data_IF_285797689496
#
_entry.id   IF_285797689496
#
_cell.length_a   1.000
_cell.length_b   1.000
_cell.length_c   1.000
_cell.angle_alpha   90.00
_cell.angle_beta   90.00
_cell.angle_gamma   90.00
#
_symmetry.space_group_name_H-M   'P 1'
#
loop_
_entity.id
_entity.type
_entity.pdbx_description
1 polymer ?
#
# COMPACT_ATOMS: atom_id res chain seq x y z
N UNK A 1 56.11 -27.94 39.60
CA UNK A 1 54.93 -28.48 39.37
C UNK A 1 53.68 -27.99 39.52
N UNK A 2 52.99 -27.90 40.98
CA UNK A 2 52.03 -27.35 41.38
C UNK A 2 51.73 -26.12 41.20
N UNK A 3 52.24 -25.01 41.27
CA UNK A 3 52.50 -23.62 41.23
C UNK A 3 52.42 -23.45 39.48
N UNK A 4 53.25 -23.95 39.18
CA UNK A 4 52.82 -23.78 37.02
C UNK A 4 51.66 -23.99 36.22
N UNK A 5 50.79 -25.02 37.06
CA UNK A 5 49.78 -25.53 37.07
C UNK A 5 48.40 -25.21 37.37
N UNK A 6 48.45 -23.90 38.71
CA UNK A 6 47.73 -23.49 38.81
C UNK A 6 47.94 -22.14 38.01
N UNK A 7 48.87 -21.70 38.14
CA UNK A 7 48.79 -20.51 37.40
C UNK A 7 48.63 -20.65 35.54
N UNK A 8 48.64 -21.70 34.91
CA UNK A 8 48.37 -22.11 33.41
C UNK A 8 46.95 -22.48 33.68
N UNK A 9 45.85 -22.86 34.52
CA UNK A 9 44.71 -23.34 34.89
C UNK A 9 44.28 -21.65 35.18
N UNK A 10 44.27 -20.98 35.89
CA UNK A 10 44.32 -19.50 36.12
C UNK A 10 44.19 -18.50 34.91
N UNK A 11 45.12 -18.76 34.29
CA UNK A 11 44.94 -18.31 32.21
C UNK A 11 44.32 -18.61 31.98
N UNK A 12 43.91 -19.87 31.32
CA UNK A 12 43.24 -20.44 30.88
C UNK A 12 41.30 -20.12 31.02
N UNK A 13 41.11 -20.14 32.37
CA UNK A 13 39.97 -19.42 32.88
C UNK A 13 39.39 -18.21 32.90
N UNK A 14 40.60 -16.76 32.87
CA UNK A 14 40.94 -16.10 32.41
C UNK A 14 40.67 -15.65 31.12
N UNK A 15 41.27 -16.25 29.96
CA UNK A 15 41.08 -16.26 28.59
C UNK A 15 39.67 -17.22 28.12
N UNK A 16 39.16 -18.16 28.95
CA UNK A 16 37.71 -18.47 28.60
C UNK A 16 36.50 -17.29 29.34
N UNK A 17 36.74 -16.83 30.41
CA UNK A 17 35.59 -15.36 30.78
C UNK A 17 35.89 -15.01 29.88
N UNK A 18 36.93 -14.23 29.41
CA UNK A 18 37.00 -12.81 27.96
C UNK A 18 36.30 -13.14 26.92
N UNK A 19 36.77 -14.85 26.52
CA UNK A 19 36.26 -15.16 25.37
C UNK A 19 34.77 -14.89 25.27
N UNK A 20 33.99 -15.18 26.87
CA UNK A 20 32.50 -15.44 26.44
C UNK A 20 32.08 -14.45 26.99
N UNK A 21 32.82 -13.13 27.55
CA UNK A 21 32.29 -11.97 28.08
C UNK A 21 31.85 -11.29 26.23
N UNK A 22 33.00 -11.16 25.11
CA UNK A 22 33.13 -10.85 23.95
C UNK A 22 32.14 -10.79 22.87
N UNK A 23 31.98 -12.42 23.03
CA UNK A 23 30.81 -13.16 22.20
C UNK A 23 29.10 -12.58 22.92
N UNK A 24 29.12 -12.38 24.10
CA UNK A 24 28.16 -11.95 24.97
C UNK A 24 27.53 -10.82 24.35
N UNK A 25 28.74 -10.13 24.40
CA UNK A 25 28.38 -8.56 23.84
C UNK A 25 28.26 -8.49 22.61
N UNK A 26 28.86 -8.88 21.43
CA UNK A 26 28.49 -8.89 20.32
C UNK A 26 27.08 -9.20 19.81
N UNK A 27 26.35 -10.70 20.17
CA UNK A 27 25.42 -11.30 20.42
C UNK A 27 24.22 -10.19 21.04
N UNK A 28 24.55 -9.33 22.02
CA UNK A 28 23.56 -8.32 22.69
C UNK A 28 23.51 -7.22 21.59
N UNK A 29 24.71 -7.16 20.77
CA UNK A 29 24.64 -5.89 19.88
C UNK A 29 23.78 -6.10 18.88
N UNK A 30 24.14 -7.37 18.32
CA UNK A 30 22.92 -8.21 17.53
C UNK A 30 21.92 -7.94 17.70
N UNK A 31 21.26 -7.98 18.73
CA UNK A 31 20.28 -8.56 19.19
C UNK A 31 19.28 -7.07 19.43
N UNK A 32 20.27 -5.89 19.78
CA UNK A 32 19.57 -4.57 20.44
C UNK A 32 19.82 -3.32 19.16
N UNK A 33 19.85 -4.29 18.19
CA UNK A 33 19.94 -3.19 16.70
C UNK A 33 19.39 -3.93 15.89
N UNK A 34 17.94 -3.50 15.04
CA UNK A 34 17.46 -3.67 13.89
C UNK A 34 17.98 -3.75 12.57
N UNK A 35 18.65 -2.15 12.88
CA UNK A 35 19.82 -1.76 11.63
C UNK A 35 20.92 -2.57 10.77
N UNK A 36 20.75 -3.11 9.42
CA UNK A 36 21.63 -4.31 9.36
C UNK A 36 23.31 -3.42 9.28
N UNK A 37 23.23 -2.28 8.47
CA UNK A 37 24.37 -1.40 8.80
C UNK A 37 24.98 -1.10 10.43
N UNK A 38 24.33 -0.53 10.87
CA UNK A 38 24.85 -0.66 12.14
C UNK A 38 25.23 -1.69 13.42
N UNK A 39 24.51 -2.65 12.63
CA UNK A 39 24.57 -4.27 13.62
C UNK A 39 26.02 -4.49 12.72
N UNK A 40 26.62 -4.29 11.60
CA UNK A 40 27.62 -5.29 10.81
C UNK A 40 28.59 -4.03 11.34
N UNK A 41 28.65 -2.72 11.19
CA UNK A 41 29.83 -2.01 12.13
C UNK A 41 30.09 -2.73 13.10
N UNK A 42 29.37 -2.94 14.13
CA UNK A 42 29.37 -3.09 15.43
C UNK A 42 29.83 -4.70 15.42
N UNK A 43 29.62 -5.59 14.84
CA UNK A 43 30.56 -6.56 15.12
C UNK A 43 31.84 -6.41 14.82
N UNK A 44 32.36 -5.79 13.67
CA UNK A 44 33.87 -5.74 13.44
C UNK A 44 34.04 -5.13 14.46
N UNK A 45 34.10 -3.86 14.76
CA UNK A 45 34.41 -2.65 15.40
C UNK A 45 34.37 -4.17 17.13
N UNK A 46 33.73 -4.80 17.70
CA UNK A 46 34.04 -5.82 18.52
C UNK A 46 35.12 -6.72 18.38
N UNK A 47 34.92 -7.09 17.59
CA UNK A 47 36.02 -8.16 17.33
C UNK A 47 37.17 -7.65 17.32
N UNK A 48 37.15 -6.95 16.14
CA UNK A 48 38.58 -5.74 15.63
C UNK A 48 39.33 -5.39 17.18
N UNK A 49 38.42 -4.88 17.92
CA UNK A 49 38.99 -4.18 19.25
C UNK A 49 39.31 -5.25 20.33
N UNK A 50 38.91 -6.16 20.23
CA UNK A 50 39.27 -7.20 21.51
C UNK A 50 40.25 -8.91 21.02
N UNK A 51 40.69 -8.65 19.47
CA UNK A 51 41.87 -9.26 18.84
C UNK A 51 43.28 -7.98 18.84
N UNK A 52 42.54 -6.43 19.17
CA UNK A 52 43.60 -5.82 19.02
C UNK A 52 44.21 -5.46 17.39
N UNK A 53 43.52 -5.80 16.32
CA UNK A 53 44.37 -6.35 15.23
C UNK A 53 43.79 -4.01 14.44
N UNK A 54 44.99 -4.06 13.34
CA UNK A 54 44.62 -2.84 12.88
C UNK A 54 43.66 -2.50 11.64
N UNK A 55 42.86 -3.65 11.68
CA UNK A 55 41.49 -3.94 10.90
C UNK A 55 40.56 -4.92 11.02
N UNK A 56 39.34 -4.30 11.13
CA UNK A 56 38.78 -6.01 10.57
C UNK A 56 37.23 -6.14 9.93
N UNK A 57 37.06 -6.39 8.77
CA UNK A 57 36.18 -6.21 7.52
C UNK A 57 34.76 -7.38 7.96
N UNK A 58 34.01 -6.93 7.97
CA UNK A 58 32.80 -7.91 7.66
C UNK A 58 32.48 -7.88 6.42
N UNK A 59 32.47 -8.88 5.29
CA UNK A 59 31.82 -8.68 3.65
C UNK A 59 31.36 -9.64 3.93
N UNK A 60 29.51 -9.11 2.86
CA UNK A 60 29.10 -10.44 2.03
C UNK A 60 29.22 -10.94 0.78
N UNK A 61 29.42 -12.13 0.53
CA UNK A 61 29.63 -12.61 -0.73
C UNK A 61 29.17 -14.02 -0.61
N UNK A 62 28.85 -14.53 -2.28
CA UNK A 62 28.39 -15.97 -2.04
C UNK A 62 29.70 -17.00 -3.37
N UNK A 63 29.57 -18.26 -3.71
CA UNK A 63 30.17 -18.45 -4.91
C UNK A 63 29.59 -18.09 -5.95
N UNK A 64 28.52 -17.83 -6.54
CA UNK A 64 27.61 -16.94 -7.06
C UNK A 64 28.45 -15.31 -7.91
N UNK A 65 28.57 -14.89 -6.72
CA UNK A 65 28.58 -13.09 -6.69
C UNK A 65 30.48 -12.87 -7.53
N UNK A 66 30.28 -11.65 -8.03
CA UNK A 66 31.43 -11.59 -9.19
C UNK A 66 32.34 -10.60 -8.06
N UNK A 67 31.67 -10.26 -7.20
CA UNK A 67 32.61 -9.54 -6.58
C UNK A 67 32.44 -9.31 -4.76
N UNK A 68 33.07 -9.10 -3.93
CA UNK A 68 32.81 -9.10 -2.54
C UNK A 68 32.83 -7.79 -2.29
N UNK A 69 31.44 -7.49 -1.32
CA UNK A 69 30.46 -6.61 -0.88
C UNK A 69 31.38 -6.29 0.57
N UNK A 70 31.79 -5.07 0.83
CA UNK A 70 32.20 -5.06 2.25
C UNK A 70 30.85 -4.65 3.23
N UNK A 71 30.31 -4.69 4.44
CA UNK A 71 29.59 -4.00 4.81
C UNK A 71 29.11 -4.02 6.32
N UNK A 72 30.72 -4.20 6.81
CA UNK A 72 30.96 -3.71 8.17
C UNK A 72 32.59 -3.46 7.88
N UNK A 73 33.10 -2.11 8.75
CA UNK A 73 34.51 -1.69 8.91
C UNK A 73 34.81 -1.69 10.26
N UNK A 74 35.97 -1.57 10.93
CA UNK A 74 36.68 -1.48 11.92
C UNK A 74 38.23 -0.94 11.20
N UNK A 75 38.50 0.27 11.75
CA UNK A 75 39.79 0.73 11.15
C UNK A 75 40.26 1.78 12.71
N UNK A 76 40.62 1.53 13.68
CA UNK A 76 41.27 2.47 15.07
C UNK A 76 42.06 3.64 14.13
N UNK A 77 42.59 3.41 13.20
CA UNK A 77 43.23 4.96 12.61
C UNK A 77 42.32 5.98 11.65
N UNK A 78 40.95 5.36 11.85
CA UNK A 78 40.07 5.94 10.64
C UNK A 78 38.55 5.72 11.12
N UNK A 79 38.56 6.07 12.94
CA UNK A 79 37.08 5.94 13.40
C UNK A 79 36.04 6.07 12.87
N UNK A 80 35.92 7.26 11.91
CA UNK A 80 34.88 7.94 11.28
C UNK A 80 34.37 7.54 10.49
N UNK A 81 34.85 6.82 9.24
CA UNK A 81 34.37 6.33 8.23
C UNK A 81 33.68 4.82 8.29
N UNK A 82 33.52 4.85 9.23
CA UNK A 82 32.03 3.57 9.48
C UNK A 82 31.21 3.68 8.86
N UNK A 83 30.78 4.15 8.48
CA UNK A 83 29.21 4.24 8.79
C UNK A 83 29.32 4.15 6.96
N UNK A 84 28.20 3.03 6.01
CA UNK A 84 28.04 2.66 4.65
C UNK A 84 26.55 3.69 4.63
N UNK A 85 26.76 4.71 4.61
CA UNK A 85 25.47 5.76 4.25
C UNK A 85 24.39 4.88 3.21
N UNK A 86 24.47 4.17 3.12
CA UNK A 86 22.89 3.38 2.33
C UNK A 86 21.74 2.56 2.97
N UNK A 87 20.93 3.19 2.71
CA UNK A 87 19.65 2.21 3.27
C UNK A 87 19.43 0.63 2.79
N UNK A 88 20.13 0.88 1.74
CA UNK A 88 20.82 -0.60 0.87
C UNK A 88 21.73 -0.84 1.05
N UNK A 89 21.78 -1.85 1.98
CA UNK A 89 23.37 -2.27 2.50
C UNK A 89 23.51 -3.50 1.41
N UNK A 90 22.39 -4.14 0.74
CA UNK A 90 22.65 -4.98 -0.35
C UNK A 90 23.28 -4.41 -1.97
N UNK A 91 23.05 -3.06 -1.66
CA UNK A 91 23.44 -2.44 -3.39
C UNK A 91 24.81 -1.45 -2.73
N UNK A 92 25.36 -1.29 -1.88
CA UNK A 92 27.05 -1.30 -1.41
C UNK A 92 28.00 -1.90 -2.33
N UNK A 93 28.51 -0.86 -3.27
CA UNK A 93 29.78 -1.16 -3.94
C UNK A 93 30.66 -0.64 -3.70
N UNK A 94 31.45 -0.87 -2.41
CA UNK A 94 32.65 0.23 -2.12
C UNK A 94 33.95 -1.01 -2.15
N UNK A 95 33.84 -2.03 -2.91
CA UNK A 95 35.08 -3.00 -2.55
C UNK A 95 34.95 -3.74 -3.83
N UNK A 96 35.78 -3.26 -5.53
CA UNK A 96 35.95 -4.34 -6.22
C UNK A 96 36.75 -5.54 -6.32
N UNK A 97 37.11 -6.15 -4.98
CA UNK A 97 37.69 -7.34 -5.19
C UNK A 97 37.05 -8.65 -5.63
N UNK A 98 37.68 -9.37 -6.70
CA UNK A 98 37.30 -10.22 -7.53
C UNK A 98 37.47 -11.60 -6.88
N UNK A 99 36.18 -12.37 -6.57
CA UNK A 99 36.04 -13.51 -5.79
C UNK A 99 36.79 -14.62 -6.72
N UNK A 100 36.77 -14.90 -8.11
CA UNK A 100 37.32 -15.79 -8.83
C UNK A 100 38.80 -15.48 -9.08
N UNK A 101 39.65 -14.60 -9.51
CA UNK A 101 40.73 -14.36 -9.13
C UNK A 101 41.29 -14.34 -7.67
N UNK A 102 41.06 -14.16 -6.71
CA UNK A 102 41.60 -14.38 -5.46
C UNK A 102 41.84 -15.53 -4.96
N UNK A 103 42.95 -16.26 -4.74
CA UNK A 103 43.69 -17.57 -4.28
C UNK A 103 42.90 -17.41 -2.98
N UNK A 104 42.93 -16.32 -1.91
CA UNK A 104 42.55 -16.81 -0.39
C UNK A 104 41.10 -17.08 -0.58
N UNK A 105 40.11 -15.95 -1.49
CA UNK A 105 38.76 -16.73 -1.03
C UNK A 105 38.16 -17.62 -2.26
N UNK A 106 39.19 -18.15 -2.91
CA UNK A 106 39.15 -19.74 -3.34
C UNK A 106 39.59 -20.73 -2.54
N UNK A 107 40.71 -20.19 -1.35
CA UNK A 107 40.92 -21.31 -0.82
C UNK A 107 39.84 -21.87 0.31
N UNK A 108 39.12 -20.08 1.08
CA UNK A 108 38.01 -19.75 1.78
C UNK A 108 36.48 -20.95 1.02
N UNK A 109 36.26 -20.61 -0.40
CA UNK A 109 35.33 -21.57 -1.21
C UNK A 109 35.45 -23.28 -1.30
N UNK A 110 36.54 -23.60 -1.49
CA UNK A 110 36.99 -24.78 -1.21
C UNK A 110 37.24 -25.85 0.43
N UNK A 111 37.62 -24.92 1.37
CA UNK A 111 37.97 -25.64 2.56
C UNK A 111 37.15 -25.42 3.36
N UNK A 112 36.06 -24.36 3.09
CA UNK A 112 34.98 -23.64 4.06
C UNK A 112 35.45 -23.41 5.58
N UNK A 113 37.19 -23.13 5.66
CA UNK A 113 37.85 -23.42 7.05
C UNK A 113 38.55 -21.63 7.12
N UNK A 114 38.69 -21.63 8.25
CA UNK A 114 39.30 -20.37 8.22
C UNK A 114 41.16 -20.11 7.78
N UNK A 115 41.28 -19.39 7.27
CA UNK A 115 42.57 -19.24 5.94
C UNK A 115 42.96 -18.11 6.91
N UNK A 116 44.52 -18.25 7.38
CA UNK A 116 45.57 -17.58 8.13
C UNK A 116 46.75 -17.32 6.95
N UNK A 117 47.14 -16.10 7.42
CA UNK A 117 49.04 -16.12 6.63
C UNK A 117 49.74 -14.98 8.00
N UNK A 118 51.13 -15.42 8.23
CA UNK A 118 51.39 -14.93 9.28
C UNK A 118 52.24 -13.96 9.40
N UNK A 119 52.48 -13.63 7.55
CA UNK A 119 53.63 -12.82 7.07
C UNK A 119 53.14 -12.93 5.76
N UNK A 120 52.72 -12.23 4.68
CA UNK A 120 52.35 -11.99 3.14
C UNK A 120 53.30 -11.30 2.63
N UNK A 121 54.86 -10.81 3.35
CA UNK A 121 56.15 -10.48 2.27
C UNK A 121 56.22 -11.69 2.21
N UNK A 122 56.46 -12.69 3.10
CA UNK A 122 57.23 -14.17 2.69
C UNK A 122 56.23 -14.60 1.70
N UNK A 123 55.04 -14.70 1.17
CA UNK A 123 54.63 -15.48 0.07
C UNK A 123 53.80 -14.52 -1.00
N UNK A 124 55.02 -14.27 -1.59
CA UNK A 124 55.05 -13.25 -2.87
C UNK A 124 53.97 -13.69 -3.78
N UNK A 125 53.14 -14.35 -3.71
CA UNK A 125 51.84 -14.92 -4.85
C UNK A 125 50.98 -14.27 -3.93
N UNK A 126 50.51 -13.90 -2.47
CA UNK A 126 49.39 -13.59 -2.15
C UNK A 126 49.83 -11.92 -1.44
N UNK A 127 50.54 -11.67 -1.75
CA UNK A 127 50.60 -10.07 -1.51
C UNK A 127 50.22 -9.14 -3.08
N UNK A 128 50.08 -9.57 -3.72
CA UNK A 128 49.42 -8.96 -5.11
C UNK A 128 47.69 -8.84 -5.05
N UNK A 129 47.49 -9.30 -4.28
CA UNK A 129 45.35 -9.69 -4.10
C UNK A 129 45.35 -8.28 -3.49
N UNK A 130 44.70 -7.62 -4.29
CA UNK A 130 43.44 -6.56 -3.29
C UNK A 130 43.08 -6.82 -2.05
N UNK A 131 43.36 -6.67 -0.89
CA UNK A 131 42.04 -6.92 0.12
C UNK A 131 40.96 -5.78 0.26
N UNK A 132 39.74 -6.14 0.48
CA UNK A 132 39.15 -5.15 1.15
C UNK A 132 39.66 -3.56 1.32
N UNK A 133 39.09 -2.42 1.08
CA UNK A 133 40.03 -1.01 1.82
C UNK A 133 41.15 -1.04 1.32
N UNK A 134 41.89 -1.79 0.52
CA UNK A 134 43.13 -1.45 -0.24
C UNK A 134 44.43 -0.82 0.82
N UNK A 135 44.23 -1.62 2.02
CA UNK A 135 45.21 -1.14 2.94
C UNK A 135 46.23 -2.45 3.46
N UNK A 136 47.16 -1.97 3.64
CA UNK A 136 48.58 -2.83 3.36
C UNK A 136 48.39 -3.74 4.40
N UNK A 137 48.13 -5.01 4.42
CA UNK A 137 48.42 -6.07 5.44
C UNK A 137 49.59 -6.87 5.47
N UNK A 138 50.31 -6.82 6.47
CA UNK A 138 51.34 -8.20 6.64
C UNK A 138 50.81 -9.55 7.10
N UNK A 139 50.05 -9.38 8.35
CA UNK A 139 49.54 -11.00 8.86
C UNK A 139 47.86 -10.17 8.42
N UNK A 140 47.83 -11.52 7.94
CA UNK A 140 45.83 -11.69 7.92
C UNK A 140 45.29 -12.95 8.38
N UNK A 141 43.99 -12.64 9.19
CA UNK A 141 43.33 -14.11 9.48
C UNK A 141 41.62 -13.45 8.06
N UNK A 142 41.17 -14.88 8.21
CA UNK A 142 40.04 -14.32 6.85
C UNK A 142 39.12 -15.67 7.85
N UNK A 143 37.83 -15.50 8.22
CA UNK A 143 37.08 -16.60 8.59
C UNK A 143 35.78 -16.74 8.23
N UNK A 144 34.94 -17.91 7.40
CA UNK A 144 34.05 -17.66 6.64
C UNK A 144 33.01 -17.62 7.40
N UNK A 145 31.46 -17.11 6.68
CA UNK A 145 30.48 -16.77 7.56
C UNK A 145 29.48 -17.77 7.03
N UNK A 146 29.32 -19.15 7.46
CA UNK A 146 28.85 -19.97 7.19
C UNK A 146 27.30 -20.02 7.34
N UNK A 147 26.58 -20.37 6.37
CA UNK A 147 25.01 -20.54 6.50
C UNK A 147 24.51 -21.78 5.83
N UNK A 148 24.02 -22.85 6.36
CA UNK A 148 23.85 -24.34 6.19
C UNK A 148 25.07 -25.03 5.05
N UNK A 149 26.18 -24.93 5.74
CA UNK A 149 27.56 -25.25 4.97
C UNK A 149 28.51 -24.46 3.88
N UNK A 150 26.99 -23.48 3.46
CA UNK A 150 27.25 -22.53 2.04
C UNK A 150 28.45 -21.12 3.03
N UNK A 151 28.83 -20.55 2.13
CA UNK A 151 29.11 -19.27 2.41
C UNK A 151 28.48 -18.46 1.84
N UNK A 152 28.38 -17.59 3.08
CA UNK A 152 27.52 -15.86 2.77
C UNK A 152 28.52 -14.83 2.97
N UNK A 153 29.65 -14.99 3.30
CA UNK A 153 30.44 -13.71 3.56
C UNK A 153 31.76 -14.30 3.85
N UNK A 154 32.51 -13.23 4.74
CA UNK A 154 33.66 -14.01 5.36
C UNK A 154 34.08 -12.62 6.56
N UNK A 155 34.66 -12.48 7.80
CA UNK A 155 34.71 -11.63 8.35
C UNK A 155 36.86 -11.73 8.15
N UNK A 156 37.36 -10.95 7.83
CA UNK A 156 38.76 -10.66 7.72
C UNK A 156 39.10 -9.52 8.90
N UNK A 157 40.60 -10.09 9.28
CA UNK A 157 41.08 -9.32 10.47
C UNK A 157 42.47 -9.28 9.80
N UNK A 158 43.10 -8.14 10.34
CA UNK A 158 44.87 -8.21 9.45
C UNK A 158 45.39 -7.12 10.75
N UNK A 159 46.43 -7.06 10.46
CA UNK A 159 47.75 -6.88 10.80
C UNK A 159 48.28 -6.32 9.90
N UNK A 160 49.29 -4.63 10.15
CA UNK A 160 49.50 -4.01 8.82
C UNK A 160 51.04 -3.99 9.08
N UNK A 161 51.62 -3.61 9.92
CA UNK A 161 53.12 -3.47 10.31
C UNK A 161 53.54 -4.54 10.82
N UNK A 162 53.48 -5.93 11.27
CA UNK A 162 54.04 -6.51 11.53
C UNK A 162 53.45 -8.18 11.51
N UNK A 163 54.12 -9.16 11.02
CA UNK A 163 53.62 -10.21 11.25
C UNK A 163 53.19 -10.77 12.63
N UNK A 164 51.92 -11.38 12.69
CA UNK A 164 51.64 -12.07 13.81
C UNK A 164 51.23 -13.40 13.40
N UNK A 165 51.76 -13.90 14.03
CA UNK A 165 51.38 -15.63 15.00
C UNK A 165 50.13 -15.22 15.51
N UNK A 166 48.74 -16.29 14.74
CA UNK A 166 47.36 -16.32 15.31
C UNK A 166 47.12 -17.28 16.03
N UNK A 167 46.69 -16.97 17.67
CA UNK A 167 46.59 -18.20 18.70
C UNK A 167 45.39 -18.87 18.52
N UNK A 168 45.24 -20.35 18.83
CA UNK A 168 44.33 -20.64 18.71
C UNK A 168 42.97 -20.50 19.19
N UNK A 169 43.00 -19.63 20.87
CA UNK A 169 42.16 -18.86 21.28
C UNK A 169 41.41 -17.44 20.30
N UNK A 170 42.28 -16.96 20.00
CA UNK A 170 41.69 -16.06 18.57
C UNK A 170 41.14 -16.63 17.55
N UNK A 171 41.76 -17.71 16.81
CA UNK A 171 40.95 -18.23 15.95
C UNK A 171 39.77 -18.88 16.31
N UNK A 172 39.53 -19.20 17.09
CA UNK A 172 38.09 -19.91 17.46
C UNK A 172 37.37 -18.68 18.23
N UNK A 173 37.96 -17.40 18.83
CA UNK A 173 36.57 -16.08 19.10
C UNK A 173 36.13 -15.62 17.89
N UNK A 174 37.16 -16.01 16.72
CA UNK A 174 37.05 -15.01 15.56
C UNK A 174 35.89 -16.23 14.75
N UNK A 175 36.02 -17.06 14.66
CA UNK A 175 34.74 -18.13 14.72
C UNK A 175 33.37 -18.49 15.27
N UNK A 176 33.65 -18.44 16.44
CA UNK A 176 32.61 -18.05 17.01
C UNK A 176 32.12 -16.44 16.75
N UNK A 177 32.36 -15.90 16.68
CA UNK A 177 32.08 -14.48 16.34
C UNK A 177 31.43 -14.60 14.86
N UNK A 178 31.84 -15.40 14.02
CA UNK A 178 31.58 -15.52 12.28
C UNK A 178 30.27 -16.43 12.44
N UNK A 179 30.17 -17.49 13.51
CA UNK A 179 29.07 -18.03 13.31
C UNK A 179 27.55 -17.27 13.86
N UNK A 180 27.97 -16.25 14.54
CA UNK A 180 26.97 -15.37 15.24
C UNK A 180 26.79 -13.91 14.10
N UNK A 181 27.19 -13.71 13.75
CA UNK A 181 27.38 -12.53 12.16
C UNK A 181 26.69 -13.38 10.78
N UNK A 182 27.08 -14.50 10.63
CA UNK A 182 26.31 -15.04 9.82
C UNK A 182 24.44 -15.22 10.05
N UNK A 183 24.28 -15.70 11.54
CA UNK A 183 22.88 -15.75 12.08
C UNK A 183 22.41 -14.10 11.95
N UNK A 184 22.97 -13.36 11.91
CA UNK A 184 22.20 -12.28 11.96
C UNK A 184 22.63 -11.24 10.31
N UNK A 185 23.08 -11.68 9.57
CA UNK A 185 23.03 -11.44 8.19
C UNK A 185 21.78 -12.24 7.79
N UNK A 186 21.27 -13.49 8.10
CA UNK A 186 20.56 -14.04 7.80
C UNK A 186 19.35 -13.19 8.37
N UNK A 187 19.08 -13.08 9.71
CA UNK A 187 18.16 -12.29 10.49
C UNK A 187 17.70 -10.93 9.87
N UNK A 188 18.61 -10.49 9.12
CA UNK A 188 18.71 -9.08 8.13
C UNK A 188 18.14 -8.82 7.05
N UNK A 189 18.40 -10.30 6.32
CA UNK A 189 17.87 -10.45 5.19
C UNK A 189 16.45 -10.53 5.18
N UNK A 190 16.28 -11.86 6.12
CA UNK A 190 14.83 -12.08 6.47
C UNK A 190 13.63 -10.96 6.55
N UNK A 191 14.22 -10.12 7.96
CA UNK A 191 13.76 -8.97 7.90
C UNK A 191 13.41 -7.68 7.14
N UNK A 192 13.80 -7.85 6.14
CA UNK A 192 13.94 -6.87 4.77
C UNK A 192 12.87 -7.15 3.89
N UNK A 193 13.21 -8.91 3.87
CA UNK A 193 11.92 -9.57 2.54
C UNK A 193 10.50 -8.90 3.46
N UNK A 194 11.02 -9.26 4.87
CA UNK A 194 9.13 -9.62 4.78
C UNK A 194 9.03 -7.64 5.10
N UNK A 195 9.71 -6.44 5.26
CA UNK A 195 9.36 -5.14 5.07
C UNK A 195 8.87 -5.28 3.61
N UNK A 196 9.52 -5.91 2.64
CA UNK A 196 9.47 -5.60 0.98
C UNK A 196 7.65 -6.14 1.09
N UNK A 197 7.73 -7.51 1.09
CA UNK A 197 6.19 -8.13 1.23
C UNK A 197 4.72 -7.40 1.73
N UNK A 198 5.65 -7.09 3.31
CA UNK A 198 4.06 -6.32 4.00
C UNK A 198 3.65 -4.73 3.17
N UNK A 199 4.76 -3.92 2.98
CA UNK A 199 4.48 -2.90 1.61
C UNK A 199 4.37 -3.28 0.31
N UNK A 200 3.93 -4.22 -0.04
CA UNK A 200 3.95 -5.00 -1.43
C UNK A 200 1.85 -5.48 -1.46
N UNK A 201 1.92 -6.32 0.03
CA UNK A 201 0.23 -6.07 0.54
C UNK A 201 -0.61 -4.73 0.80
N UNK A 202 0.53 -4.02 1.29
CA UNK A 202 -0.49 -2.33 1.89
C UNK A 202 -0.92 -2.12 0.59
N UNK A 203 0.51 -1.74 -0.71
CA UNK A 203 -0.25 -0.97 -1.90
C UNK A 203 -1.31 -2.30 -2.35
N UNK A 204 -1.09 -3.37 -2.59
CA UNK A 204 -2.73 -4.33 -3.21
C UNK A 204 -3.40 -3.94 -2.96
N UNK A 205 -3.49 -3.91 -1.05
CA UNK A 205 -4.84 -3.72 -0.26
C UNK A 205 -5.71 -2.41 -0.42
N UNK A 206 -4.25 -1.23 -0.90
CA UNK A 206 -5.04 0.00 -1.47
C UNK A 206 -5.69 -0.07 -2.48
N UNK A 207 -4.61 -0.88 -3.12
CA UNK A 207 -5.47 -0.40 -4.78
C UNK A 207 -6.54 -0.77 -4.86
N UNK A 208 -6.54 -2.29 -4.47
CA UNK A 208 -7.90 -3.18 -4.55
C UNK A 208 -9.08 -2.36 -3.37
N UNK A 209 -8.68 -2.07 -2.85
CA UNK A 209 -9.72 -0.80 -1.79
C UNK A 209 -10.42 0.60 -2.65
N UNK A 210 -9.71 1.47 -2.84
CA UNK A 210 -9.41 3.01 -3.52
C UNK A 210 -9.92 2.75 -5.19
N UNK A 211 -9.49 2.01 -5.73
CA UNK A 211 -9.76 2.14 -7.10
C UNK A 211 -10.39 1.49 -7.79
N UNK A 212 -10.22 -0.28 -7.13
CA UNK A 212 -11.09 -1.18 -7.81
C UNK A 212 -12.93 -1.46 -6.76
N UNK A 213 -12.68 -1.75 -5.33
CA UNK A 213 -13.59 -1.88 -4.99
C UNK A 213 -14.59 -0.74 -4.96
N UNK A 214 -14.47 0.66 -4.34
CA UNK A 214 -15.06 1.88 -4.99
C UNK A 214 -15.96 1.98 -5.81
N UNK A 215 -15.51 1.63 -6.52
CA UNK A 215 -16.25 1.61 -7.89
C UNK A 215 -17.36 1.00 -8.32
N UNK A 216 -17.69 -0.52 -7.21
CA UNK A 216 -18.59 -1.33 -7.61
C UNK A 216 -19.24 -1.21 -6.29
N UNK A 217 -18.63 -1.16 -5.15
CA UNK A 217 -19.41 -0.57 -3.46
C UNK A 217 -19.63 0.14 -2.51
N UNK A 218 -20.62 1.13 -2.22
CA UNK A 218 -20.40 1.85 -1.20
C UNK A 218 -19.87 2.20 -0.54
N UNK A 219 -18.96 3.15 -0.55
CA UNK A 219 -17.42 3.53 0.13
C UNK A 219 -17.65 3.61 1.51
N UNK A 220 -18.65 3.35 2.17
CA UNK A 220 -18.84 3.15 3.25
C UNK A 220 -19.00 1.92 3.83
N UNK A 221 -19.43 0.65 3.01
CA UNK A 221 -19.23 -0.72 3.30
C UNK A 221 -17.82 -1.16 3.10
N UNK A 222 -17.28 -1.05 1.63
CA UNK A 222 -15.48 -1.05 1.48
C UNK A 222 -14.80 -0.38 2.65
N UNK A 223 -15.21 0.51 3.84
CA UNK A 223 -13.76 1.14 4.23
C UNK A 223 -14.41 0.33 5.55
N UNK A 224 -16.05 -0.23 5.81
CA UNK A 224 -15.94 -1.32 7.11
C UNK A 224 -15.02 -2.55 6.94
N UNK A 225 -15.33 -3.26 5.86
CA UNK A 225 -14.55 -4.48 5.82
C UNK A 225 -13.52 -4.35 5.73
N UNK A 226 -12.60 -3.17 4.89
CA UNK A 226 -10.91 -2.91 5.32
C UNK A 226 -10.58 -2.91 6.17
N UNK A 227 -11.47 -2.54 7.23
CA UNK A 227 -11.09 -2.11 8.44
C UNK A 227 -11.06 -3.74 9.65
N UNK A 228 -11.88 -4.57 8.86
CA UNK A 228 -12.30 -6.45 9.18
C UNK A 228 -13.43 -5.52 9.61
N UNK A 229 -14.29 -4.76 10.57
CA UNK A 229 -15.50 -4.74 10.84
C UNK A 229 -16.98 -5.20 10.81
N UNK A 230 -17.09 -5.65 8.89
CA UNK A 230 -17.81 -5.87 8.25
C UNK A 230 -17.36 -6.59 7.57
N UNK A 231 -18.16 -7.90 6.87
CA UNK A 231 -17.94 -8.82 5.74
C UNK A 231 -18.77 -7.90 4.88
N UNK A 232 -18.21 -8.39 3.68
CA UNK A 232 -18.88 -8.22 2.21
C UNK A 232 -20.09 -8.51 1.68
N UNK A 233 -20.51 -10.05 2.30
CA UNK A 233 -21.96 -10.79 2.25
C UNK A 233 -23.05 -10.03 3.17
N UNK A 234 -23.23 -9.22 2.73
CA UNK A 234 -24.46 -8.13 3.53
C UNK A 234 -25.99 -9.01 2.99
N UNK A 235 -26.03 -9.80 4.00
CA UNK A 235 -27.46 -9.94 3.92
C UNK A 235 -28.95 -9.69 3.70
N UNK A 236 -29.55 -9.53 2.57
CA UNK A 236 -30.51 -8.58 2.43
C UNK A 236 -31.50 -8.63 3.67
N UNK A 237 -32.22 -7.30 3.83
CA UNK A 237 -32.80 -6.70 5.03
C UNK A 237 -33.81 -6.04 4.43
N UNK A 238 -35.10 -5.49 5.29
CA UNK A 238 -36.15 -4.76 5.18
C UNK A 238 -35.64 -3.50 5.84
N UNK A 239 -35.28 -2.31 4.92
CA UNK A 239 -34.85 -1.13 5.39
C UNK A 239 -36.15 0.18 4.79
N UNK A 240 -36.26 1.16 5.89
CA UNK A 240 -36.99 2.29 5.19
C UNK A 240 -36.55 3.15 4.61
N UNK A 241 -36.03 3.60 2.99
CA UNK A 241 -35.07 4.31 2.41
C UNK A 241 -35.79 5.17 1.76
N UNK A 242 -35.25 6.18 1.24
CA UNK A 242 -35.79 7.01 0.04
C UNK A 242 -34.90 7.02 -1.30
N UNK A 243 -35.48 6.59 -2.13
CA UNK A 243 -35.26 6.00 -3.70
C UNK A 243 -35.15 7.52 -4.66
N UNK A 244 -34.04 7.92 -5.27
CA UNK A 244 -34.01 9.05 -6.20
C UNK A 244 -33.68 7.95 -7.51
N UNK A 245 -34.57 8.41 -8.64
CA UNK A 245 -34.37 8.44 -9.94
C UNK A 245 -34.06 9.77 -10.52
N UNK A 246 -32.76 9.50 -11.66
CA UNK A 246 -32.60 10.80 -12.61
C UNK A 246 -32.16 10.80 -13.78
N UNK A 247 -32.83 11.26 -14.86
CA UNK A 247 -32.92 10.77 -16.08
C UNK A 247 -32.77 12.01 -17.17
N UNK A 248 -32.05 11.96 -18.27
CA UNK A 248 -31.69 12.91 -19.19
C UNK A 248 -32.65 12.90 -20.25
N UNK A 249 -33.66 13.96 -20.62
CA UNK A 249 -34.88 14.67 -21.56
C UNK A 249 -34.40 14.24 -22.72
N UNK A 250 -34.91 13.20 -23.59
CA UNK A 250 -34.29 12.91 -24.90
C UNK A 250 -33.15 12.59 -25.46
N UNK A 251 -32.05 11.92 -24.49
CA UNK A 251 -31.13 11.13 -24.51
C UNK A 251 -31.15 10.21 -25.71
N UNK A 252 -32.25 9.43 -26.11
CA UNK A 252 -32.82 8.67 -27.48
C UNK A 252 -32.66 8.60 -28.27
N UNK A 253 -33.00 10.72 -28.56
CA UNK A 253 -32.85 11.16 -30.13
C UNK A 253 -31.33 11.66 -29.66
N UNK A 254 -30.53 12.39 -28.62
CA UNK A 254 -29.11 12.57 -28.91
C UNK A 254 -28.30 11.35 -29.35
N UNK A 255 -28.48 10.30 -28.95
CA UNK A 255 -27.70 8.91 -29.41
C UNK A 255 -27.99 9.03 -30.52
N UNK A 256 -28.74 9.07 -31.50
CA UNK A 256 -28.74 9.04 -33.08
C UNK A 256 -28.59 9.60 -33.80
N UNK A 257 -27.80 10.91 -32.96
CA UNK A 257 -27.45 11.94 -33.86
C UNK A 257 -26.10 12.66 -33.95
N UNK A 258 -25.63 11.93 -32.85
CA UNK A 258 -24.22 12.49 -31.97
C UNK A 258 -23.39 10.96 -32.82
N UNK A 259 -21.80 11.37 -32.96
CA UNK A 259 -21.09 10.54 -33.26
C UNK A 259 -20.59 9.89 -31.65
N UNK A 260 -20.49 8.38 -32.40
CA UNK A 260 -20.30 7.40 -31.10
C UNK A 260 -18.97 8.13 -29.95
N UNK A 261 -18.22 7.97 -30.50
CA UNK A 261 -17.23 8.83 -29.52
C UNK A 261 -17.18 10.12 -28.33
N UNK A 262 -18.16 11.06 -28.98
CA UNK A 262 -18.68 12.79 -28.39
C UNK A 262 -19.55 11.89 -27.60
N UNK A 263 -20.40 10.97 -27.82
CA UNK A 263 -21.99 10.67 -26.68
C UNK A 263 -21.11 10.07 -26.05
N UNK A 264 -20.14 9.05 -26.04
CA UNK A 264 -19.53 8.40 -24.76
C UNK A 264 -18.77 9.14 -23.84
N UNK A 265 -18.20 10.54 -24.34
CA UNK A 265 -17.08 11.41 -23.81
C UNK A 265 -18.63 11.99 -22.84
N UNK A 266 -19.96 12.92 -23.23
CA UNK A 266 -20.69 13.35 -22.67
C UNK A 266 -21.67 12.49 -21.73
N UNK A 267 -21.55 11.37 -22.16
CA UNK A 267 -22.58 10.33 -20.99
C UNK A 267 -21.42 10.10 -20.00
N UNK A 268 -20.38 9.63 -19.59
CA UNK A 268 -19.51 9.96 -18.90
C UNK A 268 -19.44 10.76 -18.37
N UNK A 269 -18.88 11.79 -19.10
CA UNK A 269 -19.04 13.70 -17.96
C UNK A 269 -20.29 13.97 -17.16
N UNK A 270 -21.39 13.50 -17.62
CA UNK A 270 -23.07 13.46 -17.22
C UNK A 270 -22.92 12.73 -15.60
N UNK A 271 -22.76 11.26 -16.25
CA UNK A 271 -22.70 9.84 -15.25
C UNK A 271 -21.93 10.32 -13.77
N UNK A 272 -21.03 10.83 -14.34
CA UNK A 272 -19.41 11.59 -13.20
C UNK A 272 -20.45 12.60 -12.35
N UNK A 273 -21.04 13.93 -12.67
CA UNK A 273 -21.38 14.51 -11.97
C UNK A 273 -22.06 14.34 -11.49
N UNK A 274 -23.68 13.32 -12.09
CA UNK A 274 -24.62 13.21 -11.06
C UNK A 274 -24.35 12.19 -9.65
N UNK A 275 -23.29 10.99 -10.09
CA UNK A 275 -22.80 10.27 -9.22
C UNK A 275 -22.28 11.31 -7.85
N UNK A 276 -21.04 11.84 -8.58
CA UNK A 276 -20.96 13.31 -7.01
C UNK A 276 -21.53 13.96 -6.59
N UNK A 277 -22.27 14.38 -7.53
CA UNK A 277 -24.05 15.12 -6.53
C UNK A 277 -24.61 14.14 -5.63
N UNK A 278 -24.81 12.76 -5.60
CA UNK A 278 -24.98 11.73 -4.75
C UNK A 278 -23.93 11.95 -3.79
N UNK A 279 -22.68 11.52 -3.87
CA UNK A 279 -21.82 11.20 -3.01
C UNK A 279 -21.55 12.62 -2.00
N UNK A 280 -21.67 14.07 -3.00
CA UNK A 280 -21.83 15.62 -1.99
C UNK A 280 -23.18 15.06 -0.51
N UNK A 281 -24.09 14.52 -1.11
CA UNK A 281 -25.01 14.47 -0.11
C UNK A 281 -25.50 12.97 0.49
N UNK A 282 -24.08 12.59 0.53
CA UNK A 282 -24.29 10.75 1.93
C UNK A 282 -24.95 10.26 0.93
N UNK A 283 -25.66 10.17 -0.30
CA UNK A 283 -26.22 9.33 -1.18
C UNK A 283 -25.61 8.07 -1.30
N UNK A 284 -26.20 6.74 -1.62
CA UNK A 284 -25.78 5.48 -2.18
C UNK A 284 -25.84 5.60 -4.03
N UNK A 285 -24.93 5.65 -5.19
CA UNK A 285 -25.61 5.19 -6.14
C UNK A 285 -25.55 3.61 -5.99
N UNK A 286 -26.98 3.38 -6.56
CA UNK A 286 -27.07 1.98 -6.80
C UNK A 286 -26.62 1.11 -8.41
N UNK A 287 -27.15 1.89 -8.98
CA UNK A 287 -26.58 1.47 -10.69
C UNK A 287 -26.99 2.73 -11.65
N UNK A 288 -26.30 2.88 -12.74
CA UNK A 288 -27.08 3.38 -14.06
C UNK A 288 -27.82 2.60 -15.09
N UNK A 289 -28.54 3.05 -15.74
CA UNK A 289 -29.40 2.53 -16.42
C UNK A 289 -29.84 3.43 -17.79
N UNK A 290 -28.88 2.97 -18.68
CA UNK A 290 -28.54 3.92 -19.74
C UNK A 290 -28.56 5.28 -19.17
N UNK A 291 -28.59 6.51 -19.58
CA UNK A 291 -28.77 7.92 -19.01
C UNK A 291 -29.18 7.76 -17.70
N UNK A 292 -29.55 7.04 -16.96
CA UNK A 292 -30.59 7.15 -16.10
C UNK A 292 -29.90 6.77 -14.62
N UNK A 293 -29.39 7.60 -13.61
CA UNK A 293 -28.94 7.32 -12.43
C UNK A 293 -30.19 7.16 -11.21
N UNK A 294 -29.72 6.17 -10.91
CA UNK A 294 -30.28 5.46 -9.00
C UNK A 294 -29.49 5.92 -8.08
N UNK A 295 -30.00 6.29 -7.07
CA UNK A 295 -29.25 6.17 -5.92
C UNK A 295 -30.37 6.54 -4.94
N UNK A 296 -29.75 5.86 -3.54
CA UNK A 296 -30.66 5.81 -2.25
C UNK A 296 -29.85 6.16 -1.21
N UNK A 297 -31.22 6.44 -0.23
CA UNK A 297 -30.72 7.05 0.95
C UNK A 297 -31.34 6.53 2.43
N UNK A 298 -30.22 5.92 3.32
CA UNK A 298 -30.28 5.39 4.16
C UNK A 298 -30.57 3.54 4.24
N UNK A 299 -29.07 3.54 3.32
CA UNK A 299 -28.25 2.31 3.27
C UNK A 299 -27.21 2.90 2.29
N UNK A 300 -25.98 2.19 2.54
CA UNK A 300 -25.64 1.11 3.81
C UNK A 300 -25.75 2.04 5.05
N UNK A 301 -25.47 2.72 4.94
CA UNK A 301 -26.11 4.26 6.78
C UNK A 301 -26.78 4.12 6.97
N UNK A 302 -27.92 4.30 8.42
CA UNK A 302 -29.11 4.17 8.64
C UNK A 302 -29.10 6.41 9.02
N UNK A 303 -30.18 6.38 7.94
CA UNK A 303 -30.33 7.61 8.54
C UNK A 303 -32.41 8.35 8.93
N UNK A 304 -32.62 8.81 9.62
CA UNK A 304 -33.45 8.93 9.98
C UNK A 304 -34.98 9.33 8.65
N UNK A 305 -35.50 9.18 8.49
CA UNK A 305 -37.01 9.91 7.65
C UNK A 305 -36.38 11.19 6.76
N UNK A 306 -36.67 12.04 7.70
CA UNK A 306 -36.48 13.41 7.43
C UNK A 306 -34.97 13.60 6.38
N UNK A 307 -34.30 13.39 7.22
CA UNK A 307 -32.52 13.10 6.74
C UNK A 307 -32.89 12.68 5.39
N UNK A 308 -33.59 11.62 5.60
CA UNK A 308 -33.24 10.93 3.89
C UNK A 308 -33.66 11.61 2.62
N UNK A 309 -35.19 12.16 3.20
CA UNK A 309 -36.14 13.29 2.56
C UNK A 309 -34.69 14.26 1.49
N UNK A 310 -34.42 14.94 3.10
CA UNK A 310 -33.62 16.00 2.66
C UNK A 310 -32.53 15.99 1.55
N UNK A 311 -31.89 15.38 1.93
CA UNK A 311 -30.78 14.70 0.93
C UNK A 311 -31.52 14.22 -0.30
N UNK A 312 -31.95 13.83 -0.52
CA UNK A 312 -32.93 13.41 -2.05
C UNK A 312 -33.12 14.26 -2.48
N UNK A 313 -33.81 15.45 -2.01
CA UNK A 313 -34.00 17.02 -2.81
C UNK A 313 -32.84 17.39 -3.15
N UNK A 314 -31.56 17.59 -1.90
CA UNK A 314 -31.03 18.26 -2.07
C UNK A 314 -29.69 18.07 -3.00
N UNK A 315 -29.80 16.62 -3.13
CA UNK A 315 -29.04 15.48 -4.27
C UNK A 315 -29.78 16.10 -5.56
N UNK A 316 -31.07 16.19 -5.78
CA UNK A 316 -31.49 16.58 -7.23
C UNK A 316 -31.66 18.07 -7.75
N UNK A 317 -31.17 18.85 -6.50
CA UNK A 317 -31.02 20.43 -6.99
C UNK A 317 -29.46 20.28 -7.34
N UNK A 318 -28.39 19.86 -7.01
CA UNK A 318 -26.68 19.34 -7.59
C UNK A 318 -26.62 18.77 -8.36
N UNK A 319 -27.64 17.96 -8.48
CA UNK A 319 -27.65 17.53 -10.06
C UNK A 319 -27.75 18.50 -11.06
N UNK A 320 -29.17 19.33 -11.18
CA UNK A 320 -29.60 20.15 -11.61
C UNK A 320 -28.44 21.04 -12.16
N UNK A 321 -27.99 21.62 -10.66
CA UNK A 321 -27.07 22.52 -11.25
C UNK A 321 -25.15 22.36 -11.69
N UNK A 322 -25.25 20.80 -11.51
CA UNK A 322 -23.92 20.67 -12.63
C UNK A 322 -24.54 20.21 -13.94
N UNK A 323 -25.41 19.56 -14.11
CA UNK A 323 -26.09 19.80 -15.46
C UNK A 323 -25.97 20.89 -16.14
N UNK A 324 -26.62 22.18 -15.50
CA UNK A 324 -26.58 23.32 -16.30
C UNK A 324 -24.97 23.75 -16.62
N UNK A 325 -24.40 23.53 -15.16
CA UNK A 325 -22.54 23.71 -16.00
C UNK A 325 -21.73 23.01 -16.97
N UNK A 326 -22.11 21.78 -16.95
CA UNK A 326 -21.94 20.65 -18.22
C UNK A 326 -22.29 21.83 -19.87
N UNK A 327 -23.78 21.83 -19.85
CA UNK A 327 -24.29 22.66 -20.60
C UNK A 327 -23.60 23.58 -20.99
N UNK A 328 -23.07 24.23 -20.40
CA UNK A 328 -22.18 25.88 -20.13
C UNK A 328 -21.04 25.24 -20.77
N UNK A 329 -20.30 24.18 -20.36
CA UNK A 329 -19.11 23.61 -21.17
C UNK A 329 -19.18 23.07 -22.33
N UNK A 330 -20.48 22.17 -22.49
CA UNK A 330 -20.60 21.53 -24.15
C UNK A 330 -20.95 22.86 -25.13
N UNK A 331 -21.75 23.76 -24.72
CA UNK A 331 -21.69 24.70 -25.42
C UNK A 331 -20.51 25.45 -25.92
N UNK A 332 -19.57 25.89 -24.99
CA UNK A 332 -18.36 26.32 -25.10
C UNK A 332 -16.89 25.46 -25.94
N UNK A 333 -17.20 24.31 -26.32
CA UNK A 333 -16.49 23.25 -26.87
C UNK A 333 -16.87 23.20 -28.25
N UNK A 334 -17.83 23.63 -29.02
CA UNK A 334 -18.39 23.43 -30.22
C UNK A 334 -18.07 24.60 -31.08
N UNK A 335 -17.13 24.04 -31.59
CA UNK A 335 -16.20 25.06 -32.93
C UNK A 335 -15.94 23.93 -34.11
N UNK A 336 -16.23 22.92 -33.90
CA UNK A 336 -16.17 21.96 -35.36
C UNK A 336 -17.04 21.14 -35.49
N UNK A 337 -17.67 20.51 -34.56
CA UNK A 337 -18.38 18.92 -35.23
C UNK A 337 -20.04 18.70 -34.69
N UNK A 338 -20.79 20.11 -34.77
CA UNK A 338 -22.17 20.27 -34.88
C UNK A 338 -22.70 20.45 -33.11
N UNK A 339 -23.75 21.15 -33.32
CA UNK A 339 -24.30 21.37 -31.96
C UNK A 339 -24.83 20.67 -31.03
N UNK A 340 -24.70 20.36 -30.15
CA UNK A 340 -24.43 19.70 -28.88
C UNK A 340 -26.07 20.40 -28.46
N UNK A 341 -27.47 19.95 -28.16
CA UNK A 341 -28.68 20.84 -27.66
C UNK A 341 -28.19 20.70 -25.67
N UNK A 342 -28.98 21.91 -25.34
CA UNK A 342 -29.04 22.16 -24.28
C UNK A 342 -29.53 20.97 -23.67
N UNK A 343 -28.83 20.04 -22.56
CA UNK A 343 -29.76 18.92 -22.05
C UNK A 343 -30.55 19.34 -20.63
N UNK A 344 -31.59 18.57 -20.85
CA UNK A 344 -32.53 18.79 -19.56
C UNK A 344 -32.26 17.39 -18.98
N UNK A 345 -33.28 17.66 -17.57
CA UNK A 345 -32.92 16.01 -16.76
C UNK A 345 -34.55 16.83 -16.06
N UNK A 346 -34.83 14.97 -15.43
CA UNK A 346 -36.03 14.91 -14.40
C UNK A 346 -35.92 13.56 -13.55
N UNK A 347 -36.42 14.65 -12.39
CA UNK A 347 -36.31 13.40 -11.07
C UNK A 347 -37.17 12.92 -10.51
N UNK A 348 -37.57 11.66 -9.78
CA UNK A 348 -38.21 10.93 -9.08
C UNK A 348 -37.69 10.64 -7.93
N UNK A 349 -38.94 11.23 -6.55
CA UNK A 349 -38.43 10.40 -5.34
C UNK A 349 -39.41 10.28 -4.77
N UNK A 350 -38.99 9.13 -4.07
CA UNK A 350 -39.69 8.13 -3.57
C UNK A 350 -39.42 7.61 -2.12
N UNK A 351 -40.35 7.59 -1.06
CA UNK A 351 -39.81 7.04 -0.01
C UNK A 351 -40.72 5.85 0.64
N UNK A 352 -40.53 4.69 0.91
CA UNK A 352 -40.66 3.89 1.64
C UNK A 352 -39.57 2.53 1.82
N UNK A 353 -40.53 1.14 1.98
CA UNK A 353 -39.99 -0.14 2.58
C UNK A 353 -39.19 -0.74 1.23
N UNK A 354 -38.06 -0.98 1.59
CA UNK A 354 -37.40 -1.91 0.64
C UNK A 354 -36.38 -3.09 1.23
N UNK A 355 -36.10 -4.28 0.70
CA UNK A 355 -35.26 -5.17 1.30
C UNK A 355 -34.24 -4.66 0.27
N UNK A 356 -32.73 -4.48 0.98
CA UNK A 356 -31.55 -3.61 0.37
C UNK A 356 -30.39 -4.58 1.15
N UNK A 357 -29.34 -5.21 0.45
CA UNK A 357 -28.25 -6.17 0.53
C UNK A 357 -27.86 -6.67 -0.77
N UNK A 358 -27.16 -7.49 -0.55
CA UNK A 358 -26.36 -7.96 -2.16
C UNK A 358 -27.14 -8.87 -2.34
N UNK A 359 -27.78 -8.94 -3.91
CA UNK A 359 -28.15 -9.97 -5.03
C UNK A 359 -27.35 -10.14 -5.65
N UNK A 360 -27.79 -11.45 -5.63
CA UNK A 360 -27.15 -12.10 -7.37
C UNK A 360 -27.13 -13.82 -7.00
N UNK A 361 -26.13 -13.85 -7.79
CA UNK A 361 -25.59 -15.50 -7.56
C UNK A 361 -24.24 -15.30 -7.28
N UNK A 362 -23.64 -16.73 -7.48
CA UNK A 362 -21.87 -17.00 -6.69
C UNK A 362 -21.29 -16.22 -7.41
N UNK A 363 -21.08 -15.67 -9.02
CA UNK A 363 -20.56 -15.38 -9.69
C UNK A 363 -20.25 -13.63 -9.65
N UNK A 364 -21.92 -13.41 -9.33
CA UNK A 364 -21.85 -11.81 -9.24
C UNK A 364 -23.19 -11.03 -8.50
N UNK A 365 -22.71 -10.30 -7.69
CA UNK A 365 -23.73 -9.56 -6.50
C UNK A 365 -23.33 -8.57 -6.57
N UNK A 366 -24.85 -7.59 -6.89
CA UNK A 366 -24.44 -6.30 -6.66
C UNK A 366 -25.37 -5.61 -5.51
N UNK A 367 -25.16 -4.56 -4.58
CA UNK A 367 -25.57 -3.84 -3.39
C UNK A 367 -26.50 -3.14 -4.15
N UNK A 368 -27.90 -3.66 -3.49
CA UNK A 368 -29.10 -2.59 -4.34
C UNK A 368 -30.47 -3.24 -3.60
N UNK A 369 -31.40 -1.62 -3.81
CA UNK A 369 -32.82 -2.61 -3.35
C UNK A 369 -33.50 -2.81 -4.17
N UNK A 370 -35.09 -4.02 -3.45
CA UNK A 370 -35.72 -4.55 -4.20
C UNK A 370 -37.16 -4.11 -2.89
N UNK A 371 -37.85 -3.63 -4.11
CA UNK A 371 -39.24 -3.53 -3.46
C UNK A 371 -40.13 -2.37 -4.37
N UNK A 372 -41.24 -1.99 -3.81
CA UNK A 372 -42.28 -1.07 -4.81
C UNK A 372 -41.93 0.20 -4.82
N UNK A 373 -41.11 0.99 -3.41
CA UNK A 373 -40.58 2.21 -3.60
C UNK A 373 -39.44 2.37 -4.62
N UNK A 374 -38.79 1.04 -5.20
CA UNK A 374 -38.28 1.66 -6.61
C UNK A 374 -39.16 2.24 -7.83
N UNK A 375 -39.65 1.17 -8.33
CA UNK A 375 -40.71 0.78 -8.95
C UNK A 375 -41.54 2.72 -8.85
N UNK A 376 -41.74 2.59 -8.23
CA UNK A 376 -42.65 4.25 -7.96
C UNK A 376 -41.18 5.52 -8.02
N UNK A 377 -41.04 5.34 -7.34
CA UNK A 377 -39.42 6.37 -7.76
C UNK A 377 -39.12 6.65 -9.16
N UNK A 378 -39.22 5.18 -9.86
CA UNK A 378 -38.64 5.51 -11.49
C UNK A 378 -40.32 5.71 -12.38
N UNK A 379 -41.31 5.54 -11.47
CA UNK A 379 -42.83 6.00 -12.30
C UNK A 379 -42.73 7.50 -11.87
N UNK A 380 -42.44 7.75 -10.93
CA UNK A 380 -42.76 9.40 -10.79
C UNK A 380 -41.32 10.33 -12.06
N UNK A 381 -40.14 9.49 -11.63
CA UNK A 381 -39.46 10.58 -11.92
C UNK A 381 -39.95 10.11 -14.09
N UNK A 382 -40.16 8.97 -14.69
CA UNK A 382 -40.67 8.86 -16.36
C UNK A 382 -42.06 9.93 -16.61
N UNK A 383 -42.67 10.38 -15.25
CA UNK A 383 -44.20 11.15 -16.12
C UNK A 383 -43.80 12.96 -15.17
N UNK A 384 -42.49 13.26 -14.70
CA UNK A 384 -41.83 14.49 -14.32
C UNK A 384 -41.42 15.22 -16.03
N UNK A 385 -41.86 16.57 -15.48
CA UNK A 385 -41.44 17.59 -16.37
C UNK A 385 -40.12 17.95 -16.56
N UNK A 386 -39.68 17.99 -17.87
CA UNK A 386 -38.10 18.57 -17.98
C UNK A 386 -37.65 19.57 -16.96
N UNK A 387 -36.73 19.65 -16.24
CA UNK A 387 -35.91 20.36 -15.46
C UNK A 387 -37.11 20.46 -14.25
N UNK A 388 -37.90 19.40 -13.62
CA UNK A 388 -38.45 19.26 -12.69
C UNK A 388 -37.99 18.03 -11.76
N UNK A 389 -38.20 17.94 -10.24
CA UNK A 389 -38.40 17.45 -9.15
C UNK A 389 -39.60 16.66 -8.94
N UNK A 390 -40.15 15.43 -9.42
CA UNK A 390 -41.65 14.78 -8.71
C UNK A 390 -41.18 14.31 -7.25
N UNK A 391 -41.86 14.72 -6.00
CA UNK A 391 -41.50 13.72 -4.91
C UNK A 391 -43.29 13.48 -4.80
N UNK A 392 -43.08 12.34 -4.05
CA UNK A 392 -44.20 11.65 -3.61
C UNK A 392 -44.83 12.16 -1.94
N UNK A 393 -46.07 12.05 -1.95
CA UNK A 393 -46.87 12.92 -0.73
C UNK A 393 -45.85 12.40 1.04
N UNK A 394 -45.87 10.91 0.67
CA UNK A 394 -45.23 10.33 1.73
C UNK A 394 -43.28 11.00 1.46
N UNK A 395 -42.79 11.36 0.75
CA UNK A 395 -41.57 11.69 0.74
C UNK A 395 -41.54 13.28 1.46
N UNK A 396 -42.55 13.88 1.06
CA UNK A 396 -43.15 15.68 1.35
C UNK A 396 -43.47 15.46 3.11
N UNK A 397 -44.25 14.76 3.13
CA UNK A 397 -44.84 14.14 4.81
C UNK A 397 -43.68 14.02 5.47
N UNK A 398 -42.74 13.14 5.46
CA UNK A 398 -41.21 13.28 5.68
C UNK A 398 -40.43 14.53 6.46
N UNK A 399 -40.76 15.32 5.65
CA UNK A 399 -40.07 16.67 5.88
C UNK A 399 -41.34 17.80 6.97
N UNK A 400 -41.50 17.53 8.11
CA UNK A 400 -42.31 18.58 8.35
C UNK A 400 -43.28 19.14 7.73
N UNK A 401 -44.39 19.84 7.67
CA UNK A 401 -45.40 20.89 7.12
C UNK A 401 -44.80 22.17 6.78
N UNK A 402 -43.68 22.52 7.11
CA UNK A 402 -43.17 23.88 7.02
C UNK A 402 -42.71 24.79 5.59
N UNK A 403 -42.67 23.44 5.10
CA UNK A 403 -41.92 23.76 3.42
C UNK A 403 -43.35 23.78 2.69
N UNK A 404 -43.49 25.28 2.17
CA UNK A 404 -44.22 25.18 0.67
C UNK A 404 -44.07 24.75 -0.35
N UNK A 405 -44.54 23.29 -0.45
CA UNK A 405 -44.46 22.43 -1.67
C UNK A 405 -44.80 22.80 -3.07
N UNK A 406 -46.12 23.80 -3.01
CA UNK A 406 -46.75 24.38 -3.89
C UNK A 406 -48.01 23.25 -3.92
N UNK A 407 -48.62 23.28 -5.24
CA UNK A 407 -49.93 22.33 -5.53
C UNK A 407 -49.72 20.65 -5.25
N UNK A 408 -50.54 19.98 -4.22
CA UNK A 408 -49.96 18.57 -4.75
C UNK A 408 -50.90 18.40 -6.47
N UNK A 409 -50.64 17.07 -7.06
CA UNK A 409 -51.26 17.12 -8.11
C UNK A 409 -51.30 15.22 -8.19
N UNK A 410 -52.55 14.94 -8.64
CA UNK A 410 -52.20 13.59 -9.13
C UNK A 410 -52.09 12.81 -10.28
N UNK A 411 -51.10 12.07 -9.94
CA UNK A 411 -50.78 11.22 -11.68
C UNK A 411 -51.50 9.83 -11.32
N UNK A 412 -51.68 9.23 -12.94
CA UNK A 412 -51.65 7.91 -12.98
C UNK A 412 -50.26 7.25 -13.66
N UNK A 413 -49.84 6.59 -12.61
CA UNK A 413 -48.60 5.74 -12.82
C UNK A 413 -48.71 4.63 -13.19
N UNK A 414 -48.03 3.91 -14.45
CA UNK A 414 -48.21 2.50 -14.75
C UNK A 414 -48.71 1.15 -14.05
N UNK A 415 -49.62 0.90 -13.85
CA UNK A 415 -49.44 -0.56 -13.08
C UNK A 415 -49.60 -0.15 -11.42
N UNK A 416 -50.38 1.18 -10.74
CA UNK A 416 -50.86 1.69 -10.17
C UNK A 416 -52.27 1.86 -10.04
N UNK A 417 -53.12 0.93 -9.67
CA UNK A 417 -54.58 1.74 -9.83
C UNK A 417 -55.25 2.48 -9.49
N UNK A 418 -54.56 3.34 -8.45
CA UNK A 418 -55.13 4.26 -7.67
C UNK A 418 -54.08 5.80 -7.78
N UNK A 419 -54.79 6.92 -8.16
CA UNK A 419 -54.20 7.80 -8.28
C UNK A 419 -53.59 8.39 -7.43
N UNK A 420 -51.88 8.45 -7.61
CA UNK A 420 -50.77 8.93 -6.94
C UNK A 420 -50.66 10.40 -6.53
N UNK A 421 -50.54 10.88 -5.20
CA UNK A 421 -50.64 12.28 -5.08
C UNK A 421 -48.76 12.54 -4.82
N UNK A 422 -48.61 13.40 -5.61
CA UNK A 422 -47.17 14.04 -5.83
C UNK A 422 -46.98 15.73 -6.16
N UNK A 423 -46.01 16.10 -5.62
CA UNK A 423 -45.65 17.53 -5.06
C UNK A 423 -44.37 17.64 -6.38
N UNK A 424 -44.32 19.04 -7.36
CA UNK A 424 -44.06 19.50 -8.06
C UNK A 424 -42.62 20.50 -8.05
N UNK A 425 -41.40 20.35 -8.00
CA UNK A 425 -40.70 21.63 -8.14
C UNK A 425 -40.07 21.59 -9.49
N UNK A 426 -40.00 22.90 -9.99
CA UNK A 426 -39.60 23.39 -11.33
C UNK A 426 -38.52 23.78 -10.60
N UNK A 427 -37.55 23.71 -11.72
CA UNK A 427 -36.04 24.54 -11.53
C UNK A 427 -36.71 25.76 -12.95
N UNK A 428 -35.89 26.91 -12.56
CA UNK A 428 -36.01 28.75 -13.25
C UNK A 428 -35.06 27.76 -14.18
N UNK A 429 -35.70 28.05 -15.47
CA UNK A 429 -34.78 27.79 -16.76
C UNK A 429 -33.66 29.97 -16.58
N UNK A 430 -32.36 29.41 -16.64
CA UNK A 430 -31.93 30.92 -16.80
C UNK A 430 -32.11 31.98 -17.79
N UNK A 431 -33.07 31.39 -18.86
CA UNK A 431 -33.64 32.09 -19.88
C UNK A 431 -34.51 33.28 -19.88
N UNK A 432 -35.35 32.59 -18.76
CA UNK A 432 -36.87 33.73 -18.28
C UNK A 432 -36.24 35.00 -16.69
N UNK A 433 -34.92 35.03 -16.94
CA UNK A 433 -34.53 36.64 -16.04
C UNK A 433 -33.90 37.30 -17.11
N UNK A 434 -34.73 37.96 -17.55
CA UNK A 434 -34.92 39.36 -18.53
C UNK A 434 -35.69 39.79 -18.75
#
# INVERSE_FOLDING_TARGET
>A
AIAINQVLAHQQVQELAQKETTINRITNTIRSSLEPPVMFAAIAKELGSALKVDGCTLSLWTQSDRFVRCVGLYNPLEPQKIILDSADWQQATTSSVPIAENPILQALLFTKKTVMSTDLEKQRNLARYELPWHAKARALMIVPLLLDQEIIGSITLRQSDASRNWSTSETELAEAVASQAAIAVQQAKLYQQLQLEEEKVRKLNYYLTESVLKRFLPAAIVNKAATGKLSLDLTPEPRRITVLFCDLVGFTNLSSRLEVVLLAEILNEYLEAMSKAVFDHNGTVDKFVGDGVMAMFGAPEDLSCPEQARKAISTAKTMYFYLQMLNQRWQAKVNSSGSIPILQMRCGIHQGKAVVGMFGGGQRKDYTAVGKVVNIASRLQSVALPNSILISETTANALNHNINWGQVRNFQLKGIDDEFKAYMIRFKSPQQSS
#
